data_IF_805358695607
#
_entry.id   IF_805358695607
#
_cell.length_a   1.000
_cell.length_b   1.000
_cell.length_c   1.000
_cell.angle_alpha   90.00
_cell.angle_beta   90.00
_cell.angle_gamma   90.00
#
_symmetry.space_group_name_H-M   'P 1'
#
loop_
_entity.id
_entity.type
_entity.pdbx_description
1 polymer ?
#
# COMPACT_ATOMS: atom_id res chain seq x y z
N UNK A 1 2.99 5.66 17.07
CA UNK A 1 4.03 4.87 16.08
C UNK A 1 4.58 6.11 14.80
N UNK A 2 5.68 5.92 14.29
CA UNK A 2 5.75 6.53 12.98
C UNK A 2 5.38 6.03 11.33
N UNK A 3 5.02 6.80 10.55
CA UNK A 3 4.51 6.16 9.63
C UNK A 3 5.68 5.27 9.19
N UNK A 4 7.03 5.32 9.06
CA UNK A 4 8.16 4.70 8.89
C UNK A 4 8.23 3.32 9.36
N UNK A 5 8.02 3.32 10.34
CA UNK A 5 7.56 2.13 11.19
C UNK A 5 6.27 0.79 10.88
N UNK A 6 5.38 1.94 10.58
CA UNK A 6 4.18 0.78 10.08
C UNK A 6 4.53 0.42 8.88
N UNK A 7 5.10 0.98 7.78
CA UNK A 7 5.30 0.21 6.68
C UNK A 7 6.57 -0.54 6.49
N UNK A 8 7.90 -0.51 7.76
CA UNK A 8 8.25 -1.58 7.34
C UNK A 8 7.41 -2.69 8.62
N UNK A 9 6.48 -2.65 9.25
CA UNK A 9 5.60 -3.68 9.55
C UNK A 9 4.98 -4.34 8.62
N UNK A 10 4.28 -3.78 7.48
CA UNK A 10 3.67 -4.28 6.98
C UNK A 10 4.38 -5.22 5.58
N UNK A 11 5.98 -4.94 5.68
CA UNK A 11 7.04 -5.17 4.53
C UNK A 11 7.38 -6.37 5.29
N UNK A 12 7.21 -6.57 6.35
CA UNK A 12 8.00 -8.15 7.43
C UNK A 12 6.78 -8.82 7.07
N UNK A 13 5.70 -8.17 7.56
CA UNK A 13 4.32 -9.22 7.09
C UNK A 13 4.06 -9.92 5.69
N UNK A 14 4.16 -8.88 4.51
CA UNK A 14 4.25 -9.27 3.43
C UNK A 14 5.44 -10.42 2.89
N UNK A 15 6.61 -10.25 3.27
CA UNK A 15 7.51 -11.43 3.44
C UNK A 15 7.39 -12.71 3.66
N UNK A 16 6.37 -12.61 4.76
CA UNK A 16 5.67 -14.42 5.13
C UNK A 16 4.79 -14.86 4.03
N UNK A 17 4.03 -13.91 3.19
CA UNK A 17 3.24 -14.67 2.35
C UNK A 17 4.31 -15.32 0.87
N UNK A 18 3.93 -16.40 0.99
CA UNK A 18 4.44 -16.96 -0.29
C UNK A 18 4.01 -16.94 -1.33
N UNK A 19 4.78 -16.71 -2.37
CA UNK A 19 4.40 -16.01 -3.53
C UNK A 19 4.25 -14.77 -3.99
N UNK A 20 4.36 -14.07 -2.64
CA UNK A 20 4.02 -12.38 -3.06
C UNK A 20 5.19 -11.70 -3.32
N UNK A 21 4.84 -10.63 -4.28
CA UNK A 21 5.74 -9.62 -4.71
C UNK A 21 5.63 -8.38 -4.14
N UNK A 22 6.57 -7.50 -3.91
CA UNK A 22 6.24 -6.51 -3.17
C UNK A 22 7.27 -5.48 -3.29
N UNK A 23 7.05 -4.27 -3.28
CA UNK A 23 8.43 -3.13 -2.72
C UNK A 23 7.86 -2.00 -2.58
N UNK A 24 8.86 -1.13 -1.76
CA UNK A 24 8.55 0.26 -1.32
C UNK A 24 8.75 1.02 -2.10
N UNK A 25 7.59 1.77 -2.53
CA UNK A 25 7.59 3.19 -3.68
C UNK A 25 8.30 4.08 -3.01
N UNK A 26 9.41 4.79 -3.91
CA UNK A 26 10.49 5.82 -3.23
C UNK A 26 9.52 6.90 -3.73
N UNK A 27 8.91 8.14 -3.23
CA UNK A 27 8.75 9.34 -3.28
C UNK A 27 9.71 10.09 -4.05
N UNK A 28 9.49 11.40 -4.01
CA UNK A 28 10.56 12.52 -4.42
C UNK A 28 10.96 12.41 -6.13
N UNK A 29 12.07 13.38 -6.57
CA UNK A 29 11.91 13.54 -7.41
C UNK A 29 12.46 12.75 -8.23
N UNK A 30 12.79 11.51 -8.29
CA UNK A 30 12.76 10.85 -9.47
C UNK A 30 11.51 9.76 -9.85
N UNK A 31 10.47 9.47 -8.41
CA UNK A 31 8.98 8.88 -8.05
C UNK A 31 8.05 9.38 -8.51
N UNK A 32 7.15 8.69 -9.00
CA UNK A 32 5.82 9.36 -9.66
C UNK A 32 4.52 9.99 -8.23
N UNK A 33 4.38 10.79 -8.82
CA UNK A 33 3.92 11.57 -7.48
C UNK A 33 2.32 10.59 -7.27
N UNK A 34 1.72 10.69 -6.08
CA UNK A 34 0.92 10.09 -5.24
C UNK A 34 0.75 8.52 -5.69
N UNK A 35 1.78 7.75 -5.86
CA UNK A 35 1.79 6.44 -5.99
C UNK A 35 1.61 6.17 -4.54
N UNK A 36 1.16 5.17 -3.96
CA UNK A 36 0.48 4.39 -2.50
C UNK A 36 2.46 3.63 -2.04
N UNK A 37 2.53 3.81 -1.17
CA UNK A 37 3.90 3.70 -0.23
C UNK A 37 4.47 2.40 -0.80
N UNK A 38 3.64 1.29 -0.68
CA UNK A 38 3.85 -0.50 -0.85
C UNK A 38 3.10 -0.87 -2.18
N UNK A 39 3.71 -1.66 -3.14
CA UNK A 39 3.09 -2.19 -4.34
C UNK A 39 3.25 -3.64 -4.14
N UNK A 40 1.95 -4.25 -4.17
CA UNK A 40 1.79 -5.58 -4.43
C UNK A 40 1.74 -6.15 -5.44
N UNK A 41 2.26 -7.10 -5.70
CA UNK A 41 1.40 -8.47 -6.95
C UNK A 41 1.41 -9.95 -6.19
N UNK A 42 0.36 -10.15 -5.92
CA UNK A 42 -0.37 -11.25 -5.29
C UNK A 42 -0.88 -12.26 -6.29
N UNK A 43 -0.95 -13.08 -6.53
CA UNK A 43 -2.28 -13.94 -7.12
C UNK A 43 -2.40 -13.31 -8.58
N UNK A 44 -1.43 -13.03 -9.09
CA UNK A 44 -1.79 -11.95 -9.92
C UNK A 44 -2.82 -10.44 -10.25
N UNK A 45 -2.87 -10.47 -8.79
CA UNK A 45 -3.92 -9.19 -8.70
C UNK A 45 -2.95 -7.84 -8.16
N UNK A 46 -2.55 -6.66 -8.35
CA UNK A 46 -2.05 -5.35 -8.29
C UNK A 46 -2.85 -5.03 -7.54
N UNK A 47 -1.89 -4.59 -5.95
CA UNK A 47 -2.44 -4.13 -4.91
C UNK A 47 -1.12 -2.79 -4.20
N UNK A 48 -1.84 -1.63 -4.17
CA UNK A 48 -1.45 -0.51 -3.43
C UNK A 48 -1.39 0.28 -2.14
N UNK A 49 -1.06 -0.22 -1.30
CA UNK A 49 -1.30 0.26 -0.20
C UNK A 49 -0.50 1.74 0.12
N UNK A 50 -1.30 2.30 0.82
CA UNK A 50 -0.72 4.17 1.27
C UNK A 50 -1.03 4.11 2.74
N UNK A 51 0.24 3.80 3.57
CA UNK A 51 0.10 3.76 5.23
C UNK A 51 0.06 5.58 5.64
N UNK A 52 -0.47 5.47 6.18
CA UNK A 52 -1.42 6.55 7.46
C UNK A 52 -1.12 6.52 8.85
N UNK A 53 -0.52 7.02 9.86
CA UNK A 53 -1.12 6.56 11.13
C UNK A 53 -1.82 7.77 11.96
N UNK A 54 -2.27 7.23 13.00
CA UNK A 54 -2.92 8.36 13.35
C UNK A 54 -4.38 9.05 12.63
N UNK A 55 -4.54 10.41 12.78
CA UNK A 55 -5.26 10.79 12.06
C UNK A 55 -5.14 11.25 10.49
N UNK A 56 -3.80 11.66 10.17
CA UNK A 56 -3.25 11.76 9.07
C UNK A 56 -3.87 11.19 8.01
N UNK A 57 -4.32 11.94 6.53
CA UNK A 57 -5.00 11.48 5.31
C UNK A 57 -4.23 11.38 4.55
N UNK A 58 -4.56 10.95 3.58
CA UNK A 58 -4.17 10.95 2.19
C UNK A 58 -4.04 12.68 1.69
N UNK A 59 -2.96 12.69 1.03
CA UNK A 59 -3.06 14.34 0.10
C UNK A 59 -4.22 14.00 -1.16
N UNK A 60 -4.65 14.99 -1.93
CA UNK A 60 -5.77 14.48 -2.62
C UNK A 60 -4.86 14.29 -4.24
N UNK A 61 -3.76 14.17 -4.03
CA UNK A 61 -2.53 13.64 -5.34
C UNK A 61 -3.25 11.91 -4.99
N UNK A 62 -2.57 11.59 -3.71
CA UNK A 62 -2.77 9.92 -3.13
C UNK A 62 -4.36 9.50 -3.69
N UNK A 63 -5.02 10.34 -2.61
CA UNK A 63 -6.37 10.12 -2.93
C UNK A 63 -7.30 9.83 -4.03
N UNK A 64 -6.71 10.37 -5.49
CA UNK A 64 -7.02 10.37 -7.06
C UNK A 64 -6.29 9.12 -7.42
N UNK A 65 -4.74 9.13 -7.07
CA UNK A 65 -4.23 7.60 -7.49
C UNK A 65 -4.95 6.52 -7.20
N UNK A 66 -5.26 6.73 -6.23
CA UNK A 66 -6.15 5.13 -5.32
C UNK A 66 -7.24 4.98 -6.17
N UNK A 67 -7.72 6.00 -6.34
CA UNK A 67 -9.71 5.60 -6.81
C UNK A 67 -9.14 5.72 -8.53
N UNK A 68 -7.93 6.01 -9.61
CA UNK A 68 -7.36 5.63 -10.66
C UNK A 68 -6.79 3.94 -10.68
N UNK A 69 -6.39 3.35 -9.62
CA UNK A 69 -5.76 1.92 -9.23
C UNK A 69 -7.40 1.21 -9.59
N UNK A 70 -8.18 1.55 -8.79
CA UNK A 70 -9.61 0.99 -8.34
C UNK A 70 -10.17 0.84 -9.39
N UNK A 71 -10.25 1.63 -10.38
CA UNK A 71 -11.12 1.79 -11.61
C UNK A 71 -10.17 0.97 -12.61
N UNK A 72 -9.06 0.70 -12.40
CA UNK A 72 -8.10 -0.11 -13.86
C UNK A 72 -8.32 -1.52 -12.98
N UNK A 73 -9.13 -1.88 -12.06
CA UNK A 73 -9.02 -2.77 -11.64
C UNK A 73 -7.91 -3.91 -10.91
N UNK A 74 -7.46 -2.52 -10.42
CA UNK A 74 -6.26 -2.90 -8.68
C UNK A 74 -7.39 -2.71 -7.39
N UNK A 75 -6.30 -3.49 -6.43
CA UNK A 75 -6.83 -3.14 -5.15
C UNK A 75 -5.80 -2.02 -4.50
N UNK A 76 -6.48 -0.63 -4.42
CA UNK A 76 -5.87 0.36 -3.72
C UNK A 76 -6.42 0.70 -2.33
N UNK A 77 -5.99 0.76 -1.61
CA UNK A 77 -6.42 1.54 0.15
C UNK A 77 -5.49 2.24 1.09
N UNK A 78 -5.81 3.28 1.78
CA UNK A 78 -5.20 3.59 2.95
C UNK A 78 -5.67 2.49 4.24
N UNK A 79 -4.21 2.01 4.82
CA UNK A 79 -4.20 1.44 5.91
C UNK A 79 -3.62 2.02 6.87
N UNK A 80 -3.95 0.91 8.21
CA UNK A 80 -3.54 2.14 9.41
C UNK A 80 -2.77 0.99 10.34
N UNK A 81 -2.78 -0.17 9.99
CA UNK A 81 -2.38 -0.90 11.09
C UNK A 81 -2.06 -2.62 9.36
N UNK A 82 -1.24 -3.65 10.53
CA UNK A 82 -0.72 -4.61 9.53
C UNK A 82 -2.03 -5.66 9.69
N UNK A 83 -3.09 -5.15 10.78
CA UNK A 83 -4.26 -5.85 11.04
C UNK A 83 -5.07 -5.73 9.53
N UNK A 84 -5.21 -4.44 9.15
CA UNK A 84 -6.07 -3.91 7.79
C UNK A 84 -5.38 -4.35 6.62
N UNK A 85 -3.90 -4.13 6.57
CA UNK A 85 -3.53 -5.32 5.32
C UNK A 85 -3.76 -6.99 5.30
N UNK A 86 -3.64 -7.26 6.27
CA UNK A 86 -4.08 -8.86 6.63
C UNK A 86 -5.53 -8.99 5.75
N UNK A 87 -6.43 -8.07 6.11
CA UNK A 87 -7.95 -8.00 5.98
C UNK A 87 -7.87 -8.24 4.31
N UNK A 88 -7.33 -7.33 3.78
CA UNK A 88 -6.82 -6.98 2.42
C UNK A 88 -6.19 -8.25 1.49
N UNK A 89 -5.36 -8.77 2.21
CA UNK A 89 -4.63 -9.95 1.86
C UNK A 89 -5.54 -11.05 1.53
N UNK A 90 -6.45 -11.39 2.61
CA UNK A 90 -7.12 -12.76 2.80
C UNK A 90 -8.25 -12.73 1.52
N UNK A 91 -8.34 -11.45 1.28
CA UNK A 91 -9.49 -11.23 -0.07
C UNK A 91 -9.32 -11.79 -1.39
N UNK A 92 -7.71 -12.04 -1.19
CA UNK A 92 -7.00 -12.03 -2.80
C UNK A 92 -7.00 -13.42 -2.72
#
# INVERSE_FOLDING_TARGET
MKESQLILNIRKYLATIPGCFYWKEHGGQYGTAGIPDIIVCHKGKFIALEAKVGRNQPTRLQAATIELIRRAGGVAAVVRSVDEVKEIMQTI
#
